data_IF_175146926890
#
_entry.id   IF_175146926890
#
_cell.length_a   1.000
_cell.length_b   1.000
_cell.length_c   1.000
_cell.angle_alpha   90.00
_cell.angle_beta   90.00
_cell.angle_gamma   90.00
#
_symmetry.space_group_name_H-M   'P 1'
#
loop_
_entity.id
_entity.type
_entity.pdbx_description
1 polymer ?
#
# COMPACT_ATOMS: atom_id res chain seq x y z
N UNK A 1 -9.22 30.32 -63.00
CA UNK A 1 -9.64 29.29 -61.23
C UNK A 1 -9.18 28.80 -60.40
N UNK A 2 -8.87 29.11 -59.61
CA UNK A 2 -8.44 28.13 -58.27
C UNK A 2 -6.88 27.26 -58.26
N UNK A 3 -6.41 27.66 -57.29
CA UNK A 3 -6.46 28.30 -56.02
C UNK A 3 -4.80 27.88 -55.08
N UNK A 4 -4.14 28.60 -54.53
CA UNK A 4 -2.94 28.54 -53.77
C UNK A 4 -3.17 27.48 -52.89
N UNK A 5 -2.68 26.36 -52.58
CA UNK A 5 -2.37 25.80 -51.34
C UNK A 5 -0.70 26.30 -50.88
N UNK A 6 -1.00 26.85 -49.29
CA UNK A 6 -0.11 26.92 -48.49
C UNK A 6 -0.07 26.21 -47.68
N UNK A 7 1.26 25.50 -47.60
CA UNK A 7 1.88 24.14 -46.75
C UNK A 7 1.87 25.64 -45.43
N UNK A 8 0.90 25.23 -44.31
CA UNK A 8 1.37 25.50 -43.01
C UNK A 8 1.92 24.73 -42.51
N UNK A 9 3.17 24.60 -41.89
CA UNK A 9 3.00 23.56 -40.94
C UNK A 9 2.73 24.18 -39.23
N UNK A 10 1.96 23.35 -38.86
CA UNK A 10 1.92 23.82 -37.57
C UNK A 10 2.47 22.88 -36.30
N UNK A 11 3.49 23.25 -36.01
CA UNK A 11 4.18 22.58 -35.00
C UNK A 11 3.54 22.48 -33.60
N UNK A 12 2.69 21.80 -33.43
CA UNK A 12 1.64 21.73 -32.18
C UNK A 12 2.94 21.85 -31.30
N UNK A 13 3.32 22.54 -30.24
CA UNK A 13 4.05 22.73 -28.81
C UNK A 13 3.17 22.60 -28.22
N UNK A 14 3.28 21.58 -27.50
CA UNK A 14 2.25 20.98 -26.26
C UNK A 14 2.95 21.48 -25.03
N UNK A 15 2.84 22.97 -24.88
CA UNK A 15 2.50 23.40 -23.88
C UNK A 15 2.27 22.49 -22.43
N UNK A 16 2.81 21.54 -21.90
CA UNK A 16 2.28 21.39 -20.71
C UNK A 16 2.14 22.58 -19.68
N UNK A 17 1.39 23.17 -19.63
CA UNK A 17 1.01 24.23 -19.03
C UNK A 17 1.06 23.67 -17.19
N UNK A 18 2.15 24.13 -16.52
CA UNK A 18 2.64 23.88 -15.12
C UNK A 18 1.72 24.75 -14.98
N UNK A 19 0.14 24.33 -14.03
CA UNK A 19 -0.62 24.73 -13.39
C UNK A 19 -0.05 24.74 -11.69
N UNK A 20 0.83 25.73 -11.23
CA UNK A 20 0.96 26.33 -9.56
C UNK A 20 -0.54 26.15 -9.49
N UNK A 21 -0.81 24.69 -8.95
CA UNK A 21 -2.32 24.35 -8.13
C UNK A 21 -2.09 25.61 -6.56
N UNK A 22 -3.13 26.02 -6.54
CA UNK A 22 -2.87 26.92 -5.38
C UNK A 22 -2.97 26.18 -4.11
N UNK A 23 -2.35 25.99 -2.95
CA UNK A 23 -2.42 25.09 -1.72
C UNK A 23 -3.83 25.54 -1.23
N UNK A 24 -4.72 24.18 -0.90
CA UNK A 24 -6.43 24.36 -0.43
C UNK A 24 -5.85 24.50 0.76
N UNK A 25 -6.20 25.95 1.21
CA UNK A 25 -6.00 26.87 2.28
C UNK A 25 -6.87 26.22 3.07
N UNK A 26 -6.43 24.87 4.07
CA UNK A 26 -6.65 24.58 5.47
C UNK A 26 -5.37 25.36 6.48
N UNK A 27 -5.45 26.11 7.44
CA UNK A 27 -5.13 27.40 7.69
C UNK A 27 -3.08 26.66 7.70
N UNK A 28 -2.66 27.22 6.48
CA UNK A 28 -0.99 26.79 6.51
C UNK A 28 -0.08 27.70 7.24
N UNK A 29 -0.15 27.14 8.89
CA UNK A 29 0.61 27.63 9.78
C UNK A 29 2.13 27.84 8.82
N UNK A 30 2.76 27.03 7.90
CA UNK A 30 3.95 26.98 7.44
C UNK A 30 3.56 27.87 5.91
N UNK A 31 4.62 28.92 6.17
CA UNK A 31 4.32 29.85 4.89
C UNK A 31 4.69 29.03 3.44
N UNK A 32 3.56 28.93 2.63
CA UNK A 32 4.18 28.22 1.19
C UNK A 32 4.97 29.01 0.43
N UNK A 33 5.40 30.07 0.79
CA UNK A 33 6.90 30.26 0.29
C UNK A 33 7.48 30.06 0.61
N UNK A 34 8.13 29.03 1.89
CA UNK A 34 9.21 28.06 2.27
C UNK A 34 9.60 27.09 1.55
N UNK A 35 8.79 26.51 0.50
CA UNK A 35 8.44 25.44 0.07
C UNK A 35 8.24 25.36 -1.94
N UNK A 36 8.20 24.37 -2.51
CA UNK A 36 7.68 23.96 -3.54
C UNK A 36 6.93 23.02 -3.79
N UNK A 37 5.85 22.78 -4.27
CA UNK A 37 4.72 22.07 -4.03
C UNK A 37 4.04 21.67 -5.46
N UNK A 38 4.40 20.45 -6.06
CA UNK A 38 3.69 20.29 -6.95
C UNK A 38 3.05 18.56 -7.21
N UNK A 39 1.28 18.94 -7.55
CA UNK A 39 0.53 18.06 -7.55
C UNK A 39 0.21 17.51 -9.00
N UNK A 40 0.16 16.30 -9.10
CA UNK A 40 0.12 15.40 -10.51
C UNK A 40 -1.54 14.93 -10.64
N UNK A 41 -2.63 14.51 -11.18
CA UNK A 41 -3.71 14.05 -11.32
C UNK A 41 -4.77 14.87 -10.37
N UNK A 42 -4.79 16.09 -10.47
CA UNK A 42 -5.58 16.59 -9.60
C UNK A 42 -7.15 16.58 -10.15
N UNK A 43 -8.14 16.29 -9.65
CA UNK A 43 -9.60 15.88 -10.16
C UNK A 43 -10.39 17.32 -9.86
N UNK A 44 -10.17 17.95 -8.92
CA UNK A 44 -10.76 19.21 -7.55
C UNK A 44 -10.77 19.00 -6.48
N UNK A 45 -11.84 19.65 -5.83
CA UNK A 45 -11.92 19.39 -4.00
C UNK A 45 -13.19 19.15 -3.64
N UNK A 46 -13.57 18.04 -2.52
CA UNK A 46 -14.85 18.29 -2.00
C UNK A 46 -14.47 18.51 -0.71
N UNK A 47 -15.63 18.70 0.20
CA UNK A 47 -15.75 18.54 1.50
C UNK A 47 -16.07 17.44 3.00
N UNK A 48 -15.05 17.12 3.31
CA UNK A 48 -15.68 15.77 3.65
C UNK A 48 -15.65 15.87 5.29
N UNK A 49 -16.27 15.45 6.13
CA UNK A 49 -16.15 15.13 7.93
C UNK A 49 -15.61 13.90 7.73
N UNK A 50 -13.98 14.30 7.88
CA UNK A 50 -13.10 12.85 8.52
C UNK A 50 -12.07 13.15 10.08
N UNK A 51 -12.51 11.86 10.37
CA UNK A 51 -11.93 11.54 11.91
C UNK A 51 -10.64 10.65 11.38
N UNK A 52 -9.60 11.47 11.80
CA UNK A 52 -8.21 10.86 11.67
C UNK A 52 -7.57 10.35 12.89
N UNK A 53 -7.43 9.39 12.96
CA UNK A 53 -6.56 8.69 14.19
C UNK A 53 -5.35 8.65 14.06
N UNK A 54 -4.62 9.48 14.58
CA UNK A 54 -3.04 8.54 14.96
C UNK A 54 -2.74 8.81 16.19
N UNK A 55 -1.59 7.64 16.51
CA UNK A 55 -0.91 7.80 17.80
C UNK A 55 0.30 8.76 17.92
N UNK A 56 0.31 9.12 19.09
CA UNK A 56 1.51 10.00 19.98
C UNK A 56 2.20 8.56 19.93
N UNK A 57 3.40 9.65 20.68
CA UNK A 57 4.51 8.63 20.80
C UNK A 57 4.44 8.26 22.02
N UNK A 58 3.41 8.40 22.90
CA UNK A 58 3.12 7.22 24.04
C UNK A 58 1.86 6.40 24.10
N UNK A 59 1.46 6.39 22.58
CA UNK A 59 0.89 5.43 21.95
C UNK A 59 -1.26 6.06 22.59
N UNK A 60 -0.68 7.57 22.94
CA UNK A 60 -2.24 7.80 23.45
C UNK A 60 -3.05 8.31 21.94
N UNK A 61 -4.13 7.76 21.79
CA UNK A 61 -4.94 8.61 20.27
C UNK A 61 -4.70 10.08 20.43
N UNK A 62 -4.56 10.32 19.10
CA UNK A 62 -4.75 11.99 19.70
C UNK A 62 -5.16 11.97 18.22
N UNK A 63 -6.74 13.31 17.96
CA UNK A 63 -6.92 13.71 17.01
C UNK A 63 -6.38 14.19 15.73
N UNK A 64 -6.01 13.52 14.87
CA UNK A 64 -4.98 14.32 14.01
C UNK A 64 -5.70 15.49 13.92
N UNK A 65 -7.07 15.26 13.59
CA UNK A 65 -7.48 16.52 12.72
C UNK A 65 -9.52 16.44 13.54
N UNK A 66 -9.70 17.74 13.72
CA UNK A 66 -11.00 17.68 14.76
C UNK A 66 -11.55 18.88 14.41
N UNK A 67 -11.60 19.07 13.15
CA UNK A 67 -12.56 19.84 12.61
C UNK A 67 -13.66 19.29 11.92
N UNK A 68 -15.13 19.82 11.81
CA UNK A 68 -16.22 18.89 11.09
C UNK A 68 -16.29 18.67 9.64
N UNK A 69 -15.65 19.77 8.69
CA UNK A 69 -15.25 19.59 7.47
C UNK A 69 -14.10 19.91 6.95
N UNK A 70 -13.05 19.17 6.21
CA UNK A 70 -12.04 19.00 5.84
C UNK A 70 -12.24 19.71 4.28
N UNK A 71 -11.51 20.43 3.40
CA UNK A 71 -11.14 20.43 2.37
C UNK A 71 -10.37 19.18 1.60
N UNK A 72 -11.17 18.20 0.88
CA UNK A 72 -9.96 16.78 0.08
C UNK A 72 -10.06 17.20 -0.78
N UNK A 73 -8.77 16.96 -1.59
CA UNK A 73 -7.99 17.04 -2.74
C UNK A 73 -8.52 16.20 -3.22
N UNK A 74 -9.23 15.73 -4.76
CA UNK A 74 -9.31 14.75 -5.09
C UNK A 74 -8.39 14.65 -6.14
N UNK A 75 -7.47 13.26 -6.71
CA UNK A 75 -6.63 13.02 -7.55
C UNK A 75 -6.78 11.10 -8.14
N UNK A 76 -6.61 11.13 -9.37
CA UNK A 76 -6.12 9.98 -10.18
C UNK A 76 -5.43 8.80 -8.99
N UNK A 77 -5.55 7.82 -9.54
CA UNK A 77 -4.87 6.80 -8.93
C UNK A 77 -3.53 6.78 -9.59
N UNK A 78 -2.60 6.75 -8.97
CA UNK A 78 -1.20 6.93 -8.94
C UNK A 78 -0.59 8.36 -9.19
N UNK A 79 -1.48 9.77 -8.64
CA UNK A 79 -1.04 10.74 -8.39
C UNK A 79 0.22 10.94 -7.89
N UNK A 80 0.86 11.98 -8.31
CA UNK A 80 2.18 12.49 -7.99
C UNK A 80 2.64 13.69 -6.71
N UNK A 81 2.84 13.21 -5.51
CA UNK A 81 3.18 14.62 -4.84
C UNK A 81 4.92 14.82 -4.79
N UNK A 82 5.46 16.35 -5.55
CA UNK A 82 6.56 16.59 -5.30
C UNK A 82 6.88 17.62 -4.13
N UNK A 83 7.36 17.67 -3.49
CA UNK A 83 7.82 18.37 -2.54
C UNK A 83 9.45 18.92 -3.09
N UNK A 84 9.33 20.24 -2.24
CA UNK A 84 11.03 20.83 -2.29
C UNK A 84 11.11 21.83 -1.07
N UNK A 85 11.60 21.64 -0.02
CA UNK A 85 11.57 22.53 0.86
C UNK A 85 13.03 23.55 0.84
N UNK A 86 13.01 24.86 0.73
CA UNK A 86 14.01 26.01 0.53
C UNK A 86 14.50 25.73 1.68
N UNK A 87 14.36 25.52 2.95
CA UNK A 87 15.37 25.53 4.41
C UNK A 87 15.10 23.39 4.19
N UNK A 88 15.86 22.94 5.48
CA UNK A 88 15.47 21.81 6.35
C UNK A 88 14.22 21.63 6.83
N UNK A 89 13.66 20.87 6.35
CA UNK A 89 11.75 20.83 6.62
C UNK A 89 11.10 19.43 6.95
N UNK A 90 10.29 19.17 8.30
CA UNK A 90 9.67 18.40 8.26
C UNK A 90 8.25 18.01 7.35
N UNK A 91 8.84 16.90 6.30
CA UNK A 91 7.21 16.33 5.74
C UNK A 91 7.40 15.03 5.84
N UNK A 92 5.85 15.14 6.05
CA UNK A 92 5.68 13.31 5.79
C UNK A 92 4.17 13.21 5.30
N UNK A 93 4.03 12.36 4.02
CA UNK A 93 2.27 11.67 4.13
C UNK A 93 2.01 10.33 4.61
N UNK A 94 1.02 10.63 5.36
CA UNK A 94 0.37 9.63 5.97
C UNK A 94 -0.38 8.68 5.11
N UNK A 95 -0.97 7.83 5.58
CA UNK A 95 -2.03 7.44 4.86
C UNK A 95 -3.27 6.78 5.98
N UNK A 96 -4.44 6.67 5.56
CA UNK A 96 -5.45 5.94 6.61
C UNK A 96 -6.56 5.58 5.56
N UNK A 97 -7.27 4.94 5.96
CA UNK A 97 -8.50 4.17 5.77
C UNK A 97 -9.80 4.89 6.19
N UNK A 98 -10.67 4.63 5.29
CA UNK A 98 -11.93 5.16 5.52
C UNK A 98 -12.89 5.39 7.25
N UNK A 99 -12.22 4.47 7.62
CA UNK A 99 -12.24 4.22 9.38
C UNK A 99 -11.49 5.15 10.10
N UNK A 100 -10.91 5.92 9.62
CA UNK A 100 -9.60 6.44 10.29
C UNK A 100 -8.55 6.29 10.59
N UNK A 101 -8.10 4.83 10.82
CA UNK A 101 -7.26 4.03 11.47
C UNK A 101 -6.04 4.18 10.53
N UNK A 102 -4.76 4.58 10.76
CA UNK A 102 -3.34 5.05 10.38
C UNK A 102 -3.00 4.20 9.84
N UNK A 103 -3.02 3.97 8.55
CA UNK A 103 -2.01 2.80 7.68
C UNK A 103 -0.75 3.04 7.51
N UNK A 104 -0.29 4.11 8.12
CA UNK A 104 1.38 4.90 8.49
C UNK A 104 1.92 5.37 6.88
N UNK A 105 3.09 5.74 7.35
CA UNK A 105 3.35 6.41 6.71
C UNK A 105 3.81 6.08 4.89
N UNK A 106 3.96 6.58 4.27
CA UNK A 106 4.41 6.29 2.93
C UNK A 106 6.09 6.75 2.63
N UNK A 107 6.71 6.60 1.93
CA UNK A 107 8.05 6.03 1.55
C UNK A 107 8.23 7.32 0.77
N UNK A 108 9.32 8.32 1.33
CA UNK A 108 9.79 9.21 -0.42
C UNK A 108 10.38 9.04 -1.23
N UNK A 109 10.80 9.07 -2.47
CA UNK A 109 11.65 9.14 -3.31
C UNK A 109 11.97 10.38 -3.61
N UNK A 110 13.76 10.19 -3.03
CA UNK A 110 14.88 11.38 -3.06
C UNK A 110 15.78 11.15 -3.94
N UNK A 111 16.44 12.07 -5.17
CA UNK A 111 17.16 11.96 -5.71
C UNK A 111 16.96 9.95 -6.57
N UNK A 112 16.09 9.53 -6.83
CA UNK A 112 15.60 8.16 -7.08
C UNK A 112 15.80 7.43 -6.70
N UNK A 113 16.15 7.71 -5.33
CA UNK A 113 15.81 5.95 -4.25
C UNK A 113 14.99 6.47 -2.97
N UNK A 114 14.25 5.29 -2.71
CA UNK A 114 13.62 5.20 -1.41
C UNK A 114 14.23 5.84 0.27
N UNK A 115 13.64 6.82 0.76
CA UNK A 115 14.23 7.26 2.04
C UNK A 115 13.08 7.17 2.68
N UNK A 116 13.27 6.75 3.73
CA UNK A 116 12.30 6.40 5.04
C UNK A 116 12.40 8.09 5.83
N UNK A 117 12.00 9.04 5.66
CA UNK A 117 12.86 10.22 6.39
C UNK A 117 11.07 11.24 6.66
N UNK A 118 11.31 11.65 7.53
CA UNK A 118 10.59 12.38 8.15
C UNK A 118 10.94 13.96 7.55
N UNK A 119 12.69 14.10 7.56
CA UNK A 119 12.97 15.50 7.64
C UNK A 119 13.64 15.40 5.93
N UNK A 120 13.21 16.17 5.05
CA UNK A 120 13.69 16.72 3.72
C UNK A 120 14.53 17.55 3.71
N UNK A 121 16.12 17.71 3.37
CA UNK A 121 16.80 18.42 3.33
C UNK A 121 16.77 19.81 2.39
N UNK A 122 17.13 21.33 2.58
CA UNK A 122 16.89 22.13 1.73
C UNK A 122 17.26 21.53 0.16
N UNK A 123 16.36 22.44 -0.30
CA UNK A 123 16.23 22.01 -1.84
C UNK A 123 16.52 21.03 -2.86
N UNK A 124 16.45 19.58 -1.92
CA UNK A 124 16.00 18.16 -2.10
C UNK A 124 14.70 18.29 -2.73
N UNK A 125 14.08 17.53 -3.78
CA UNK A 125 13.17 17.31 -3.97
C UNK A 125 13.08 15.72 -3.42
N UNK A 126 11.56 15.59 -2.71
CA UNK A 126 11.01 14.56 -2.24
C UNK A 126 9.83 14.53 -3.31
N UNK A 127 9.68 13.13 -3.62
CA UNK A 127 8.47 12.46 -4.63
C UNK A 127 7.49 11.38 -4.02
N UNK A 128 6.10 11.23 -3.78
CA UNK A 128 4.96 9.92 -3.77
C UNK A 128 4.27 10.15 -4.07
N UNK A 129 3.70 8.82 -4.46
CA UNK A 129 2.30 8.35 -5.36
C UNK A 129 1.61 8.11 -4.53
N UNK A 130 0.37 8.34 -4.75
CA UNK A 130 -0.81 7.72 -3.90
C UNK A 130 -1.69 7.05 -4.66
N UNK A 131 -2.27 6.11 -4.13
CA UNK A 131 -2.69 4.84 -4.80
C UNK A 131 -3.79 4.23 -3.81
N UNK A 132 -5.14 3.36 -4.84
CA UNK A 132 -5.82 2.82 -4.12
C UNK A 132 -5.56 1.57 -3.55
N UNK A 133 -4.27 1.36 -3.58
CA UNK A 133 -4.11 -0.16 -2.87
C UNK A 133 -2.90 0.14 -1.46
N UNK A 134 -3.99 -0.80 -0.57
CA UNK A 134 -3.67 -1.51 0.48
C UNK A 134 -3.48 -2.99 1.17
N UNK A 135 -2.32 -3.35 1.15
CA UNK A 135 -3.03 -5.15 1.94
C UNK A 135 -2.65 -5.58 0.32
N UNK A 136 -2.96 -5.59 -0.94
CA UNK A 136 -3.00 -6.11 -2.26
C UNK A 136 -4.67 -5.89 -2.61
N UNK A 137 -5.60 -4.65 -1.88
CA UNK A 137 -6.99 -4.68 -2.29
C UNK A 137 -6.68 -3.07 -2.88
N UNK A 138 -8.12 -3.03 -3.41
CA UNK A 138 -8.16 -1.55 -3.87
C UNK A 138 -9.08 -1.48 -2.98
N UNK A 139 -8.67 0.05 -2.71
CA UNK A 139 -9.56 0.77 -1.28
C UNK A 139 -9.58 2.31 -1.46
N UNK A 140 -10.55 2.66 -0.79
CA UNK A 140 -10.53 4.14 -0.88
C UNK A 140 -9.55 4.32 0.42
N UNK A 141 -8.70 5.55 0.29
CA UNK A 141 -7.89 5.84 1.43
C UNK A 141 -7.75 7.49 1.43
N UNK A 142 -7.96 7.86 2.46
CA UNK A 142 -6.98 9.46 2.69
C UNK A 142 -5.60 9.58 2.82
N UNK A 143 -4.88 10.39 2.63
CA UNK A 143 -3.89 10.91 2.52
C UNK A 143 -3.46 12.11 3.09
N UNK A 144 -2.48 12.38 3.86
CA UNK A 144 -2.46 13.84 5.10
C UNK A 144 -0.87 13.90 4.40
N UNK A 145 -0.45 15.07 3.55
CA UNK A 145 0.55 16.00 3.93
C UNK A 145 0.69 16.64 4.65
N UNK A 146 1.66 16.57 6.07
CA UNK A 146 2.16 17.03 7.60
C UNK A 146 3.29 17.53 6.66
N UNK A 147 3.35 19.24 7.27
CA UNK A 147 4.40 20.27 6.62
C UNK A 147 4.83 21.29 7.97
N UNK A 148 5.88 20.84 8.43
CA UNK A 148 6.32 21.45 9.81
C UNK A 148 6.36 20.15 10.73
N UNK A 149 6.38 21.42 12.13
CA UNK A 149 6.87 20.59 13.44
C UNK A 149 6.10 21.26 14.32
N UNK A 150 5.42 20.55 15.76
CA UNK A 150 5.21 21.54 16.94
C UNK A 150 4.23 21.91 16.51
N UNK A 151 3.53 23.46 17.14
CA UNK A 151 2.48 23.88 16.54
C UNK A 151 2.44 24.55 15.11
N UNK A 152 3.64 24.45 14.45
CA UNK A 152 3.26 24.95 12.89
C UNK A 152 3.25 23.96 12.03
N UNK A 153 2.02 23.27 12.25
CA UNK A 153 1.86 22.26 10.81
C UNK A 153 0.98 22.63 10.25
N UNK A 154 1.48 22.71 8.41
CA UNK A 154 0.19 22.50 7.66
C UNK A 154 -0.31 21.06 6.72
N UNK A 155 -1.42 20.65 7.13
CA UNK A 155 -2.10 19.93 6.90
C UNK A 155 -2.87 19.99 5.16
N UNK A 156 -2.52 18.86 4.36
CA UNK A 156 -2.95 18.38 2.76
C UNK A 156 -3.90 17.41 2.80
N UNK A 157 -4.99 17.36 2.77
CA UNK A 157 -5.95 15.85 2.45
C UNK A 157 -6.11 15.65 1.18
N UNK A 158 -5.60 14.60 0.63
CA UNK A 158 -6.02 14.39 -0.70
C UNK A 158 -6.75 12.70 -0.52
N UNK A 159 -7.54 12.29 -1.36
CA UNK A 159 -8.45 11.29 -1.73
C UNK A 159 -8.46 10.82 -3.11
N UNK A 160 -8.10 9.52 -3.19
CA UNK A 160 -7.86 8.82 -4.60
C UNK A 160 -9.27 8.58 -4.91
N UNK A 161 -9.46 8.95 -6.07
CA UNK A 161 -10.67 9.28 -7.15
C UNK A 161 -10.83 8.60 -8.27
N UNK A 162 -11.45 7.82 -8.70
CA UNK A 162 -11.63 7.40 -10.43
C UNK A 162 -12.57 8.69 -10.60
N UNK A 163 -12.92 9.80 -10.42
CA UNK A 163 -13.41 10.84 -11.31
C UNK A 163 -15.08 10.96 -11.38
N UNK A 164 -15.34 9.60 -10.80
CA UNK A 164 -17.31 9.60 -10.60
C UNK A 164 -17.50 10.23 -9.09
N UNK A 165 -17.79 11.93 -8.94
CA UNK A 165 -18.68 12.26 -7.43
C UNK A 165 -19.61 10.95 -6.98
N UNK A 166 -19.42 10.51 -5.99
CA UNK A 166 -20.69 9.79 -5.44
C UNK A 166 -21.69 10.54 -5.21
N UNK A 167 -22.64 9.86 -5.81
CA UNK A 167 -24.39 9.50 -5.82
C UNK A 167 -24.89 8.50 -5.93
N UNK A 168 -25.41 7.71 -5.06
CA UNK A 168 -25.54 6.09 -5.29
C UNK A 168 -27.18 6.22 -4.82
N UNK A 169 -27.65 5.24 -5.35
CA UNK A 169 -28.10 3.88 -6.18
C UNK A 169 -28.75 3.67 -6.96
N UNK A 170 -28.95 3.17 -8.23
CA UNK A 170 -29.65 2.27 -8.76
C UNK A 170 -29.00 1.30 -10.04
N UNK A 171 -29.95 -0.15 -9.77
CA UNK A 171 -29.14 -1.36 -10.54
C UNK A 171 -29.37 -1.59 -12.12
N UNK A 172 -28.56 -2.49 -12.41
CA UNK A 172 -29.04 -3.27 -13.64
C UNK A 172 -28.85 -2.51 -15.22
N UNK A 173 -28.55 -3.77 -16.22
CA UNK A 173 -28.07 -4.49 -16.75
C UNK A 173 -27.27 -4.94 -18.25
N UNK A 174 -26.15 -5.80 -17.65
CA UNK A 174 -25.59 -6.64 -19.19
C UNK A 174 -25.70 -6.39 -20.86
N UNK A 175 -25.14 -6.87 -21.26
CA UNK A 175 -24.25 -7.73 -23.06
C UNK A 175 -23.85 -6.67 -23.38
N UNK A 176 -23.10 -7.13 -24.63
CA UNK A 176 -22.33 -8.37 -25.16
C UNK A 176 -21.10 -8.05 -25.32
N UNK A 177 -20.18 -9.56 -25.59
CA UNK A 177 -19.04 -9.80 -26.19
C UNK A 177 -19.01 -9.30 -27.83
N UNK A 178 -17.99 -9.50 -29.00
CA UNK A 178 -18.13 -11.19 -29.64
C UNK A 178 -16.37 -11.84 -29.54
N UNK A 179 -16.54 -13.35 -29.59
CA UNK A 179 -15.93 -14.35 -29.83
C UNK A 179 -14.63 -14.13 -30.84
N UNK A 180 -13.76 -14.77 -31.39
CA UNK A 180 -13.03 -15.93 -31.17
C UNK A 180 -11.45 -16.07 -31.86
N UNK A 181 -10.74 -16.89 -31.07
CA UNK A 181 -9.25 -17.56 -31.26
C UNK A 181 -8.67 -17.64 -32.92
N UNK A 182 -7.70 -18.50 -32.67
CA UNK A 182 -6.71 -18.61 -31.28
C UNK A 182 -4.91 -18.87 -32.07
N UNK A 183 -4.25 -18.90 -30.69
CA UNK A 183 -2.61 -19.54 -31.38
C UNK A 183 -2.04 -20.08 -30.15
N UNK A 184 -1.46 -21.36 -29.93
CA UNK A 184 -0.64 -21.72 -28.96
C UNK A 184 0.92 -22.52 -29.37
N UNK A 185 1.10 -22.42 -28.34
CA UNK A 185 2.48 -21.61 -27.93
C UNK A 185 4.45 -22.09 -28.19
N UNK A 186 5.38 -21.51 -27.51
CA UNK A 186 6.43 -21.58 -27.71
C UNK A 186 7.10 -21.05 -26.21
N UNK A 187 8.25 -21.70 -25.26
CA UNK A 187 8.33 -21.20 -24.04
C UNK A 187 9.97 -20.75 -24.67
N UNK A 188 11.03 -20.03 -23.52
CA UNK A 188 11.20 -18.88 -23.42
C UNK A 188 12.39 -18.34 -22.79
N UNK A 189 13.36 -16.97 -22.59
CA UNK A 189 14.47 -16.48 -22.29
C UNK A 189 15.39 -16.43 -22.57
N UNK A 190 16.28 -15.66 -23.35
CA UNK A 190 17.34 -15.25 -21.70
C UNK A 190 17.21 -13.35 -21.38
N UNK A 191 16.53 -12.65 -20.54
CA UNK A 191 17.71 -12.34 -19.23
C UNK A 191 17.91 -11.50 -19.36
N UNK A 192 17.58 -10.20 -19.07
CA UNK A 192 18.02 -8.83 -19.06
C UNK A 192 18.07 -8.69 -17.10
N UNK A 193 19.54 -8.97 -16.57
CA UNK A 193 20.06 -8.88 -15.49
C UNK A 193 19.31 -7.30 -14.89
N UNK A 194 18.52 -7.32 -13.93
CA UNK A 194 18.38 -6.57 -13.22
C UNK A 194 18.75 -6.51 -11.72
N UNK A 195 19.20 -5.33 -11.20
CA UNK A 195 20.07 -5.69 -9.10
C UNK A 195 18.73 -5.85 -9.17
N UNK A 196 18.85 -6.95 -7.65
CA UNK A 196 17.94 -7.29 -6.83
C UNK A 196 18.17 -5.64 -5.61
N UNK A 197 17.19 -5.46 -5.27
CA UNK A 197 16.82 -4.28 -4.31
C UNK A 197 16.71 -5.77 -3.05
N UNK A 198 18.00 -5.29 -2.13
CA UNK A 198 18.56 -6.40 -1.18
C UNK A 198 17.56 -6.34 0.23
N UNK A 199 16.77 -5.15 0.33
CA UNK A 199 16.41 -4.92 1.46
C UNK A 199 14.75 -4.04 1.16
N UNK A 200 13.64 -4.77 2.08
CA UNK A 200 12.27 -3.57 1.89
C UNK A 200 12.32 -3.24 3.04
N UNK A 201 11.24 -2.09 3.40
CA UNK A 201 10.97 -1.34 4.61
C UNK A 201 9.39 -2.13 4.86
N UNK A 202 9.35 -2.87 5.81
CA UNK A 202 8.13 -3.35 6.73
C UNK A 202 7.62 -2.99 7.31
N UNK A 203 6.28 -1.97 7.28
CA UNK A 203 5.18 -1.11 8.07
C UNK A 203 4.28 -1.68 8.55
N UNK A 204 3.87 -1.45 9.92
CA UNK A 204 3.11 -2.57 10.54
C UNK A 204 1.99 -2.17 10.11
N UNK A 205 1.00 -3.69 10.06
CA UNK A 205 -0.23 -3.78 9.47
C UNK A 205 -1.02 -3.74 10.60
N UNK A 206 -2.14 -2.54 10.50
CA UNK A 206 -2.99 -2.76 11.57
C UNK A 206 -4.34 -3.42 11.30
N UNK A 207 -4.77 -3.88 10.10
CA UNK A 207 -5.97 -5.11 10.16
C UNK A 207 -6.27 -5.07 11.16
N UNK A 208 -7.34 -5.42 11.61
CA UNK A 208 -8.67 -6.11 12.08
C UNK A 208 -8.25 -8.05 11.27
N UNK A 209 -7.89 -9.26 11.84
CA UNK A 209 -7.79 -10.56 11.25
C UNK A 209 -8.80 -11.34 12.35
N UNK A 210 -9.72 -11.91 11.07
CA UNK A 210 -10.84 -12.80 11.54
C UNK A 210 -10.45 -14.27 10.78
N UNK A 211 -10.26 -15.26 11.39
CA UNK A 211 -10.54 -16.49 11.01
C UNK A 211 -11.91 -16.98 11.09
N UNK A 212 -12.08 -17.34 9.96
CA UNK A 212 -13.75 -18.25 10.48
C UNK A 212 -14.86 -17.53 11.15
N UNK A 213 -14.46 -15.71 11.06
CA UNK A 213 -15.13 -15.39 11.92
C UNK A 213 -14.74 -14.84 13.27
N UNK A 214 -14.06 -15.45 13.52
CA UNK A 214 -13.22 -15.45 14.89
C UNK A 214 -11.76 -13.96 15.03
N UNK A 215 -11.78 -13.39 16.12
CA UNK A 215 -10.86 -12.34 15.79
C UNK A 215 -9.42 -13.15 16.45
N UNK A 216 -8.10 -13.00 15.63
CA UNK A 216 -7.07 -13.79 16.10
C UNK A 216 -6.14 -12.38 15.99
N UNK A 217 -5.34 -12.32 17.01
CA UNK A 217 -4.14 -11.84 17.15
C UNK A 217 -2.94 -11.85 15.86
N UNK A 218 -2.48 -10.63 15.01
CA UNK A 218 -1.42 -11.73 14.48
C UNK A 218 -0.34 -10.01 14.24
N UNK A 219 0.88 -9.97 14.46
CA UNK A 219 1.80 -9.60 13.94
C UNK A 219 2.20 -8.83 12.42
N UNK A 220 1.63 -8.91 11.29
CA UNK A 220 1.78 -8.81 10.40
C UNK A 220 2.10 -7.15 9.80
N UNK A 221 2.92 -7.51 8.33
CA UNK A 221 3.70 -6.12 7.95
C UNK A 221 3.30 -6.07 6.36
N UNK A 222 3.17 -4.48 6.44
CA UNK A 222 3.10 -4.14 4.93
C UNK A 222 3.99 -3.61 4.30
N UNK A 223 4.47 -4.47 3.29
CA UNK A 223 5.39 -4.77 2.13
C UNK A 223 5.38 -4.31 0.83
N UNK A 224 5.76 -2.75 -0.02
CA UNK A 224 5.06 -2.81 -1.26
C UNK A 224 3.75 -3.30 -1.60
N UNK A 225 2.55 -2.12 -0.43
CA UNK A 225 1.23 -2.49 -0.57
C UNK A 225 0.63 -3.76 -0.62
N UNK A 226 1.43 -4.93 -0.04
CA UNK A 226 0.89 -5.74 -0.02
C UNK A 226 1.05 -6.72 1.65
N UNK A 227 -0.30 -7.16 2.04
CA UNK A 227 0.12 -7.59 3.27
C UNK A 227 0.99 -9.39 3.73
N UNK A 228 1.88 -8.81 4.58
CA UNK A 228 2.83 -9.99 4.64
C UNK A 228 2.51 -10.84 5.79
N UNK A 229 2.60 -11.84 6.44
CA UNK A 229 2.29 -12.49 7.65
C UNK A 229 3.34 -13.55 8.21
N UNK A 230 3.99 -13.72 8.95
CA UNK A 230 4.46 -14.79 9.40
C UNK A 230 3.93 -16.03 9.14
N UNK A 231 4.37 -16.96 8.19
CA UNK A 231 4.42 -18.28 7.85
C UNK A 231 3.59 -19.21 8.38
N UNK A 232 4.05 -19.22 9.85
CA UNK A 232 3.89 -20.39 11.31
C UNK A 232 2.80 -19.82 11.61
N UNK A 233 2.66 -18.54 11.48
CA UNK A 233 1.32 -17.81 12.35
C UNK A 233 0.15 -18.22 11.63
N UNK A 234 0.02 -18.04 10.43
CA UNK A 234 -0.92 -18.51 9.14
C UNK A 234 -1.17 -19.85 9.51
N UNK A 235 0.04 -20.71 9.65
CA UNK A 235 -0.65 -22.41 9.68
C UNK A 235 -0.81 -22.58 11.21
N UNK A 236 -0.74 -21.98 12.48
CA UNK A 236 -1.35 -22.17 13.47
C UNK A 236 -2.58 -21.31 14.03
N UNK A 237 -2.99 -20.38 12.87
CA UNK A 237 -4.44 -20.14 12.68
C UNK A 237 -5.75 -20.71 12.24
N UNK A 238 -4.74 -21.55 11.06
CA UNK A 238 -5.57 -22.36 9.84
C UNK A 238 -5.59 -23.65 10.99
N UNK A 239 -5.14 -24.12 12.04
CA UNK A 239 -4.55 -25.25 12.49
C UNK A 239 -6.17 -26.03 13.26
N UNK A 240 -6.11 -27.41 12.84
CA UNK A 240 -7.59 -27.62 13.14
C UNK A 240 -8.61 -27.62 11.63
N UNK A 241 -8.56 -26.78 11.01
CA UNK A 241 -9.78 -26.96 9.85
C UNK A 241 -9.02 -28.11 8.65
N UNK A 242 -10.01 -27.78 7.79
CA UNK A 242 -10.08 -27.97 6.70
C UNK A 242 -8.96 -27.63 5.93
N UNK A 243 -8.09 -26.58 5.85
CA UNK A 243 -7.12 -26.00 5.49
C UNK A 243 -6.03 -25.76 5.93
N UNK A 244 -5.81 -26.84 7.02
CA UNK A 244 -3.98 -27.20 8.36
C UNK A 244 -3.22 -27.40 7.08
N UNK A 245 -1.90 -27.07 7.37
CA UNK A 245 -1.18 -27.00 6.51
C UNK A 245 0.08 -27.13 7.46
N UNK A 246 1.01 -28.56 7.13
CA UNK A 246 2.63 -28.26 8.04
C UNK A 246 3.35 -27.63 7.43
N UNK A 247 4.39 -26.31 8.50
CA UNK A 247 5.83 -25.94 8.21
C UNK A 247 7.08 -26.50 8.50
N UNK A 248 7.52 -27.01 7.27
CA UNK A 248 8.87 -27.94 7.34
C UNK A 248 9.87 -26.73 7.45
N UNK A 249 11.19 -26.91 7.87
CA UNK A 249 12.35 -26.20 7.45
C UNK A 249 13.93 -27.25 7.17
N UNK A 250 14.25 -26.69 6.15
CA UNK A 250 15.59 -27.63 5.89
C UNK A 250 16.85 -26.47 5.77
N UNK A 251 17.68 -26.39 6.46
CA UNK A 251 18.95 -25.31 6.97
C UNK A 251 19.43 -26.10 5.99
N UNK A 252 19.97 -27.51 5.55
CA UNK A 252 20.62 -27.78 4.58
C UNK A 252 20.97 -26.94 3.33
N UNK A 253 19.33 -27.20 2.52
CA UNK A 253 19.23 -27.01 1.50
C UNK A 253 18.76 -25.48 1.50
N UNK A 254 18.80 -24.59 2.75
CA UNK A 254 17.77 -23.54 2.61
C UNK A 254 16.24 -23.80 2.20
N UNK A 255 15.68 -24.87 2.59
CA UNK A 255 14.36 -25.11 1.83
C UNK A 255 13.50 -24.62 3.01
N UNK A 256 11.81 -24.08 2.44
CA UNK A 256 10.68 -24.43 3.46
C UNK A 256 9.84 -25.63 2.69
N UNK A 257 9.28 -26.30 3.61
CA UNK A 257 8.13 -27.44 2.67
C UNK A 257 7.03 -27.21 3.63
N UNK A 258 5.74 -26.95 3.09
CA UNK A 258 4.40 -26.55 3.07
C UNK A 258 3.86 -27.94 2.66
N UNK A 259 3.18 -28.77 3.66
CA UNK A 259 2.21 -29.81 3.09
C UNK A 259 0.27 -29.48 3.59
N UNK A 260 -0.01 -29.76 2.45
CA UNK A 260 -1.53 -28.96 2.58
C UNK A 260 -2.27 -30.25 3.34
N UNK A 261 -3.39 -30.08 3.94
CA UNK A 261 -3.75 -30.89 5.03
C UNK A 261 -3.56 -31.51 6.10
N UNK A 262 -2.63 -31.14 6.33
CA UNK A 262 -1.73 -31.85 7.40
C UNK A 262 -1.60 -30.65 8.56
N UNK A 263 -1.65 -30.92 9.91
CA UNK A 263 -1.53 -30.57 11.08
C UNK A 263 -0.61 -29.60 11.17
N UNK A 264 -0.59 -28.25 11.48
CA UNK A 264 0.68 -27.94 12.26
C UNK A 264 1.02 -28.55 13.43
N UNK A 265 2.54 -28.91 13.92
CA UNK A 265 3.07 -28.90 14.79
C UNK A 265 3.45 -27.61 15.68
N UNK A 266 2.88 -27.03 16.47
CA UNK A 266 3.63 -26.12 17.57
C UNK A 266 5.18 -26.14 17.66
N UNK A 267 5.86 -24.73 17.77
CA UNK A 267 7.32 -24.42 18.20
C UNK A 267 7.53 -23.99 18.62
N UNK A 268 6.19 -23.06 19.30
CA UNK A 268 6.42 -21.73 20.28
C UNK A 268 6.69 -20.04 19.41
N UNK A 269 5.64 -19.52 20.03
CA UNK A 269 5.77 -18.05 19.56
C UNK A 269 5.48 -17.67 18.39
N UNK A 270 4.24 -19.16 17.97
CA UNK A 270 3.47 -18.42 17.02
C UNK A 270 2.26 -17.49 17.82
N UNK A 271 1.67 -16.35 16.65
CA UNK A 271 0.94 -15.29 16.70
C UNK A 271 1.18 -14.62 17.92
N UNK A 272 2.47 -14.95 18.37
CA UNK A 272 3.07 -13.82 19.20
C UNK A 272 3.06 -12.29 18.91
N UNK A 273 2.06 -11.05 19.70
CA UNK A 273 2.49 -9.77 19.22
C UNK A 273 3.33 -9.01 19.82
N UNK A 274 3.99 -8.14 19.36
CA UNK A 274 4.79 -6.93 20.32
C UNK A 274 3.54 -5.91 21.01
N UNK A 275 3.89 -5.86 22.39
CA UNK A 275 3.31 -5.19 23.04
C UNK A 275 3.71 -3.22 22.14
N UNK A 276 5.20 -2.51 21.29
CA UNK A 276 4.75 -2.02 20.45
C UNK A 276 5.44 -2.45 19.48
N UNK A 277 4.56 -2.94 18.30
CA UNK A 277 5.48 -3.29 16.64
C UNK A 277 5.54 -1.86 16.24
N UNK A 278 6.57 -1.96 15.53
CA UNK A 278 7.09 -1.13 14.72
C UNK A 278 7.64 -1.41 13.39
N UNK A 279 8.02 -0.63 12.55
CA UNK A 279 8.46 -0.24 11.45
C UNK A 279 9.95 -1.67 11.51
N UNK A 280 10.05 -2.51 10.33
CA UNK A 280 11.34 -3.44 10.37
C UNK A 280 12.02 -3.21 8.45
N UNK A 281 13.11 -3.57 8.92
CA UNK A 281 13.66 -3.82 7.84
C UNK A 281 13.77 -5.25 7.44
N UNK A 282 13.35 -5.43 6.30
CA UNK A 282 12.93 -6.59 5.45
C UNK A 282 14.05 -7.15 4.74
N UNK A 283 14.25 -8.26 4.94
CA UNK A 283 15.40 -8.97 3.64
C UNK A 283 14.88 -9.66 2.83
N UNK A 284 14.64 -9.51 1.69
CA UNK A 284 14.25 -10.78 0.52
C UNK A 284 14.63 -12.04 1.24
N UNK A 285 13.65 -12.45 1.26
CA UNK A 285 14.42 -14.42 1.61
C UNK A 285 14.81 -15.33 -0.21
N UNK A 286 15.43 -15.75 0.16
CA UNK A 286 16.24 -16.32 -0.92
C UNK A 286 16.05 -18.09 -0.75
N UNK A 287 15.19 -18.55 0.18
CA UNK A 287 15.39 -20.22 0.56
C UNK A 287 13.87 -20.28 -0.70
N UNK A 288 14.02 -21.65 -0.75
CA UNK A 288 13.16 -22.14 -1.85
C UNK A 288 11.82 -22.40 -0.89
N UNK A 289 10.48 -22.66 -1.77
CA UNK A 289 9.25 -23.14 -1.25
C UNK A 289 8.54 -24.57 -1.84
N UNK A 290 8.58 -25.33 -1.24
CA UNK A 290 7.66 -26.53 -1.98
C UNK A 290 6.27 -27.00 -1.11
N UNK A 291 5.59 -26.65 -2.15
CA UNK A 291 4.57 -26.90 -1.62
C UNK A 291 3.49 -28.75 -1.75
N UNK A 292 3.55 -29.34 -1.05
CA UNK A 292 3.04 -30.78 -1.58
C UNK A 292 4.69 -31.40 -2.22
N UNK A 293 5.82 -31.19 -2.17
CA UNK A 293 6.50 -31.70 -3.09
C UNK A 293 7.42 -30.93 -3.94
N UNK A 294 6.41 -29.99 -4.89
CA UNK A 294 6.25 -29.34 -6.11
C UNK A 294 6.88 -27.83 -5.78
N UNK A 295 7.64 -27.55 -6.23
CA UNK A 295 8.51 -26.05 -5.96
C UNK A 295 7.65 -25.12 -6.52
N UNK A 296 7.47 -24.01 -5.40
CA UNK A 296 6.65 -23.24 -5.96
C UNK A 296 7.55 -21.64 -5.99
N UNK A 297 7.06 -20.88 -6.46
CA UNK A 297 7.90 -19.20 -6.53
C UNK A 297 6.80 -18.36 -5.46
N UNK A 298 7.41 -18.17 -4.30
CA UNK A 298 6.73 -17.03 -3.33
C UNK A 298 7.86 -15.90 -3.19
N UNK A 299 7.10 -14.54 -3.23
CA UNK A 299 7.66 -13.56 -2.74
C UNK A 299 7.92 -13.65 -1.46
N UNK A 300 8.56 -14.19 -0.15
CA UNK A 300 8.80 -13.84 0.93
C UNK A 300 9.79 -13.10 1.32
N UNK A 301 9.67 -12.48 2.47
CA UNK A 301 11.06 -11.74 3.33
C UNK A 301 11.00 -12.11 5.10
N UNK A 302 13.15 -12.28 5.04
CA UNK A 302 13.01 -12.53 6.92
C UNK A 302 12.83 -11.12 7.73
N UNK A 303 12.17 -11.35 8.80
CA UNK A 303 12.11 -10.48 9.50
C UNK A 303 12.31 -10.93 10.59
N UNK A 304 13.42 -10.27 11.24
CA UNK A 304 13.94 -10.54 12.40
C UNK A 304 13.91 -12.15 12.67
N UNK A 305 14.51 -12.92 11.47
CA UNK A 305 14.76 -14.04 11.45
C UNK A 305 13.58 -14.75 11.17
N UNK A 306 12.17 -14.71 11.10
CA UNK A 306 11.15 -15.99 10.92
C UNK A 306 10.82 -15.46 9.37
N UNK A 307 10.48 -16.37 8.38
CA UNK A 307 9.88 -15.88 7.07
C UNK A 307 8.03 -15.10 7.15
N UNK A 308 8.05 -14.37 6.37
CA UNK A 308 6.70 -13.74 5.85
C UNK A 308 6.41 -13.72 4.45
N UNK A 309 4.79 -14.34 4.34
CA UNK A 309 5.23 -14.22 3.20
C UNK A 309 3.72 -13.47 3.20
N UNK A 310 3.80 -13.05 1.78
CA UNK A 310 2.49 -12.33 0.88
C UNK A 310 0.98 -12.97 1.26
N UNK A 311 0.04 -12.31 2.24
CA UNK A 311 -1.10 -13.64 2.39
C UNK A 311 -1.65 -14.11 1.21
N UNK A 312 -2.01 -13.15 -0.02
CA UNK A 312 -3.18 -13.51 -1.23
C UNK A 312 -2.18 -14.58 -1.68
N UNK A 313 -1.02 -14.46 -1.67
CA UNK A 313 -0.36 -15.69 -2.57
C UNK A 313 0.13 -16.82 -2.17
N UNK A 314 0.16 -16.82 -1.00
CA UNK A 314 0.15 -18.04 -0.10
C UNK A 314 -1.29 -18.56 0.17
N UNK A 315 -2.97 -18.11 0.67
CA UNK A 315 -3.48 -18.41 0.64
C UNK A 315 -4.62 -19.27 -0.89
N UNK A 316 -4.16 -17.95 -1.66
CA UNK A 316 -3.89 -18.98 -3.28
C UNK A 316 -3.70 -20.35 -3.40
N UNK A 317 -2.71 -20.26 -2.80
CA UNK A 317 -1.67 -21.97 -3.66
C UNK A 317 -2.27 -22.99 -2.15
N UNK A 318 -3.05 -22.46 -0.95
CA UNK A 318 -3.39 -23.48 0.04
C UNK A 318 -5.25 -23.96 -0.07
N UNK A 319 -5.72 -22.88 -1.24
CA UNK A 319 -7.40 -22.76 -1.71
C UNK A 319 -7.96 -21.73 -0.22
N UNK A 320 -6.89 -21.23 0.33
CA UNK A 320 -7.88 -20.41 1.50
C UNK A 320 -8.61 -19.19 1.19
N UNK A 321 -9.69 -19.13 1.60
CA UNK A 321 -10.34 -17.84 0.68
C UNK A 321 -9.89 -15.90 1.18
N UNK A 322 -9.30 -15.38 1.02
CA UNK A 322 -9.36 -14.14 1.82
C UNK A 322 -10.12 -12.73 1.27
N UNK A 323 -11.01 -12.70 2.38
CA UNK A 323 -11.41 -11.35 2.27
C UNK A 323 -11.11 -9.94 2.86
N UNK A 324 -11.59 -8.69 2.28
CA UNK A 324 -11.32 -7.84 3.45
C UNK A 324 -12.48 -6.67 3.06
N UNK A 325 -12.75 -6.07 4.36
CA UNK A 325 -13.45 -5.34 4.63
C UNK A 325 -12.83 -3.82 4.78
N UNK A 326 -13.41 -3.09 3.98
CA UNK A 326 -12.33 -1.82 3.82
C UNK A 326 -13.15 -0.71 4.94
N UNK A 327 -14.30 -1.05 5.28
CA UNK A 327 -14.84 -0.18 6.44
C UNK A 327 -14.48 -0.31 8.15
N UNK A 328 -14.68 -1.47 8.09
CA UNK A 328 -13.98 -2.05 9.62
C UNK A 328 -12.04 -2.48 9.74
N UNK A 329 -11.56 -1.86 8.47
CA UNK A 329 -9.93 -2.55 8.04
C UNK A 329 -9.82 -4.05 8.66
N UNK A 330 -10.64 -4.95 8.00
CA UNK A 330 -10.73 -6.34 8.66
C UNK A 330 -10.54 -7.07 7.08
N UNK A 331 -9.20 -8.06 7.27
CA UNK A 331 -9.16 -9.20 7.15
C UNK A 331 -9.48 -10.09 6.92
N UNK A 332 -10.65 -10.78 6.26
CA UNK A 332 -11.13 -12.26 6.27
C UNK A 332 -10.42 -13.49 6.09
N UNK A 333 -9.84 -14.43 6.66
CA UNK A 333 -9.40 -15.59 6.44
C UNK A 333 -10.39 -16.71 6.41
N UNK A 334 -11.08 -17.57 5.89
CA UNK A 334 -11.80 -18.20 5.72
C UNK A 334 -11.31 -19.43 4.86
N UNK A 335 -11.70 -20.67 5.85
CA UNK A 335 -11.29 -22.14 5.80
C UNK A 335 -12.18 -23.31 5.08
N UNK A 336 -13.84 -22.53 5.18
CA UNK A 336 -14.35 -23.42 5.15
C UNK A 336 -14.96 -23.36 3.45
N UNK A 337 -15.18 -24.00 2.52
CA UNK A 337 -15.46 -23.97 1.28
C UNK A 337 -17.32 -23.43 1.03
#
# INVERSE_FOLDING_TARGET
MKKRFRVSLALMLSVIMVMLGAIPALAAEVPADKYTYELSGELGSQSDKIELEDYDDNQQFRDLLAEENYKVVLVKDGAEIKFTPKEKMRAIVNYYLVDGSSGGALIWTIDGSEEMTSEIAANKTATVQLSKRYGGFTVDLYYVLSIGEGDQVSNIIYKVSDGSSSTAPASSEQAAEPKDSPAAPAEPKPEATVKPVTAATATVSVSKVLVDGKQVAFEAYSINNNTYFKLRDIAMAVNGTDKSFEVGWDGEHNAISLTSFEAYTPQGGELAVSAKATSKKAALSTSKVFLDDEEVAFTAYTIGGNNYFKLRDLADALGITITFDQKTNTIGIVTAD
#
